data_IF_600562138507
#
_entry.id   IF_600562138507
#
_cell.length_a   1.000
_cell.length_b   1.000
_cell.length_c   1.000
_cell.angle_alpha   90.00
_cell.angle_beta   90.00
_cell.angle_gamma   90.00
#
_symmetry.space_group_name_H-M   'P 1'
#
loop_
_entity.id
_entity.type
_entity.pdbx_description
1 polymer ?
#
# COMPACT_ATOMS: atom_id res chain seq x y z
N UNK A 1 -10.59 -1.36 -22.08
CA UNK A 1 -9.88 -2.04 -20.75
C UNK A 1 -8.47 -2.42 -20.65
N UNK A 2 -7.96 -1.93 -19.52
CA UNK A 2 -6.93 -1.99 -19.05
C UNK A 2 -6.82 -3.14 -18.60
N UNK A 3 -5.23 -3.64 -18.28
CA UNK A 3 -4.33 -5.30 -18.12
C UNK A 3 -4.14 -4.76 -16.28
N UNK A 4 -4.55 -6.14 -15.14
CA UNK A 4 -3.82 -5.93 -14.13
C UNK A 4 -2.82 -6.47 -14.06
N UNK A 5 -1.98 -5.71 -13.40
CA UNK A 5 -0.59 -6.39 -12.64
C UNK A 5 -0.64 -6.49 -11.32
N UNK A 6 0.11 -7.31 -11.01
CA UNK A 6 0.58 -7.57 -9.62
C UNK A 6 1.65 -7.92 -8.57
N UNK A 7 1.83 -7.45 -7.66
CA UNK A 7 3.49 -7.39 -7.11
C UNK A 7 3.29 -7.67 -5.88
N UNK A 8 3.98 -8.85 -5.65
CA UNK A 8 3.94 -9.92 -4.48
C UNK A 8 5.16 -9.47 -3.39
N UNK A 9 5.79 -8.65 -2.64
CA UNK A 9 6.50 -9.20 -1.99
C UNK A 9 6.20 -9.80 -0.35
N UNK A 10 7.63 -10.57 -0.01
CA UNK A 10 7.48 -10.83 1.24
C UNK A 10 9.05 -10.63 1.77
N UNK A 11 8.97 -9.99 2.83
CA UNK A 11 10.15 -9.79 3.55
C UNK A 11 10.30 -10.19 4.98
N UNK A 12 11.71 -10.72 5.41
CA UNK A 12 11.86 -11.18 6.81
C UNK A 12 12.46 -10.07 7.30
N UNK A 13 12.13 -9.31 8.29
CA UNK A 13 12.61 -8.08 9.26
C UNK A 13 12.85 -8.44 10.83
N UNK A 14 14.05 -8.18 10.93
CA UNK A 14 14.26 -8.71 12.53
C UNK A 14 13.88 -7.64 13.44
N UNK A 15 12.68 -7.17 13.86
CA UNK A 15 12.06 -6.74 14.53
C UNK A 15 11.55 -6.93 15.14
N UNK A 16 10.70 -6.37 16.23
CA UNK A 16 9.38 -7.06 16.57
C UNK A 16 7.99 -6.30 16.09
N UNK A 17 6.88 -6.96 15.48
CA UNK A 17 5.63 -6.69 14.86
C UNK A 17 5.39 -5.50 15.15
N UNK A 18 5.66 -4.81 16.22
CA UNK A 18 4.75 -3.85 17.36
C UNK A 18 5.45 -2.32 16.07
N UNK A 19 6.96 -2.58 16.32
CA UNK A 19 8.00 -1.76 15.34
C UNK A 19 7.53 -1.73 13.69
N UNK A 20 7.37 -2.40 13.09
CA UNK A 20 7.25 -3.18 11.97
C UNK A 20 6.09 -2.33 11.41
N UNK A 21 4.96 -2.44 12.38
CA UNK A 21 3.24 -2.10 11.99
C UNK A 21 3.63 -0.59 12.27
N UNK A 22 4.52 -0.05 13.31
CA UNK A 22 4.22 1.22 12.86
C UNK A 22 5.28 1.98 11.86
N UNK A 23 5.69 1.39 11.12
CA UNK A 23 6.14 2.03 10.04
C UNK A 23 5.22 2.10 8.73
N UNK A 24 4.49 0.65 8.58
CA UNK A 24 3.88 0.24 7.57
C UNK A 24 2.58 1.07 7.84
N UNK A 25 2.07 1.48 9.06
CA UNK A 25 1.17 2.12 9.47
C UNK A 25 0.92 3.64 8.70
N UNK A 26 2.16 4.44 8.71
CA UNK A 26 2.21 5.85 8.34
C UNK A 26 2.60 5.56 6.77
N UNK A 27 1.57 5.58 6.27
CA UNK A 27 1.04 4.95 4.17
C UNK A 27 2.07 6.33 3.66
N UNK A 28 2.26 7.45 4.22
CA UNK A 28 2.92 8.46 3.51
C UNK A 28 4.39 8.61 3.78
N UNK A 29 4.58 7.14 4.17
CA UNK A 29 6.45 6.90 4.44
C UNK A 29 6.92 5.97 2.72
N UNK A 30 5.46 5.68 2.43
CA UNK A 30 5.31 4.33 1.45
C UNK A 30 6.43 4.35 0.17
N UNK A 31 6.72 5.83 -0.04
CA UNK A 31 7.60 6.04 -1.20
C UNK A 31 9.29 5.43 -0.76
N UNK A 32 9.39 5.51 0.81
CA UNK A 32 10.56 5.21 1.15
C UNK A 32 10.67 3.46 1.09
N UNK A 33 9.86 2.37 0.68
CA UNK A 33 9.83 1.33 0.36
C UNK A 33 9.38 0.68 -1.16
N UNK A 34 8.70 1.57 -1.43
CA UNK A 34 8.31 0.86 -2.91
C UNK A 34 8.87 2.28 -3.89
N UNK A 35 9.91 1.82 -4.64
CA UNK A 35 10.17 3.27 -5.70
C UNK A 35 9.78 3.53 -7.03
N UNK A 36 8.58 2.61 -6.89
CA UNK A 36 7.26 2.84 -8.40
C UNK A 36 6.47 3.57 -7.58
N UNK A 37 6.52 4.08 -6.08
CA UNK A 37 5.54 4.87 -5.34
C UNK A 37 6.27 6.45 -5.39
N UNK A 38 5.52 7.29 -6.54
CA UNK A 38 5.98 8.58 -5.52
C UNK A 38 6.08 9.52 -4.83
N UNK A 39 4.84 9.20 -4.57
CA UNK A 39 3.93 10.13 -3.36
C UNK A 39 2.85 9.56 -2.92
N UNK A 40 2.55 9.05 -1.33
CA UNK A 40 1.31 8.92 -0.69
C UNK A 40 1.24 10.38 0.14
N UNK A 41 -0.07 10.82 -0.23
CA UNK A 41 -0.80 12.11 1.03
C UNK A 41 -1.69 12.13 1.47
N UNK A 42 -2.35 12.11 2.88
CA UNK A 42 -3.53 12.04 3.72
C UNK A 42 -4.09 13.36 3.18
N UNK A 43 -5.73 12.91 2.29
CA UNK A 43 -6.28 13.98 2.03
C UNK A 43 -7.15 14.17 3.57
N UNK A 44 -7.54 13.34 4.24
CA UNK A 44 -8.34 13.21 5.16
C UNK A 44 -7.87 12.43 6.11
N UNK A 45 -7.91 13.23 7.25
CA UNK A 45 -7.33 11.83 8.90
C UNK A 45 -8.50 11.03 9.56
N UNK A 46 -8.08 9.93 9.77
CA UNK A 46 -9.15 8.44 10.24
C UNK A 46 -9.53 9.41 11.41
N UNK A 47 -11.32 9.14 11.36
CA UNK A 47 -12.03 9.34 12.40
C UNK A 47 -12.54 7.76 13.07
N UNK A 48 -13.60 7.66 13.76
CA UNK A 48 -14.17 6.44 14.69
C UNK A 48 -14.92 6.27 12.97
N UNK A 49 -15.61 7.05 12.12
CA UNK A 49 -16.18 6.90 11.37
C UNK A 49 -15.90 6.84 9.86
N UNK A 50 -14.78 6.76 9.62
CA UNK A 50 -14.58 6.70 8.41
C UNK A 50 -13.15 6.81 8.29
N UNK A 51 -12.65 6.51 7.07
CA UNK A 51 -11.49 5.12 6.45
C UNK A 51 -10.75 6.47 6.33
N UNK A 52 -9.72 6.21 6.45
CA UNK A 52 -8.06 7.16 5.94
C UNK A 52 -8.57 7.38 4.56
N UNK A 53 -8.26 8.62 4.33
CA UNK A 53 -8.39 8.86 2.59
C UNK A 53 -6.68 9.56 2.05
N UNK A 54 -6.24 8.76 1.19
CA UNK A 54 -5.06 9.07 0.33
C UNK A 54 -4.69 9.15 -1.00
N UNK A 55 -4.08 10.11 -1.45
CA UNK A 55 -4.08 10.15 -2.61
C UNK A 55 -2.24 10.00 -2.71
N UNK A 56 -2.38 8.69 -3.65
CA UNK A 56 -1.32 7.95 -4.57
C UNK A 56 -0.81 8.71 -6.28
N UNK A 57 0.24 8.56 -5.88
CA UNK A 57 1.57 8.97 -7.50
C UNK A 57 2.28 7.64 -7.48
N UNK A 58 1.98 6.65 -8.42
CA UNK A 58 2.89 5.98 -9.41
C UNK A 58 3.25 6.89 -10.47
N UNK A 59 4.75 6.49 -10.76
CA UNK A 59 5.65 6.82 -11.76
C UNK A 59 6.01 5.47 -12.08
N UNK A 60 5.51 5.44 -13.55
CA UNK A 60 5.91 3.97 -14.25
C UNK A 60 6.46 4.92 -16.07
N UNK A 61 7.19 4.07 -16.69
CA UNK A 61 7.33 4.71 -17.98
C UNK A 61 7.19 5.61 -18.43
N UNK A 62 7.78 6.78 -17.81
CA UNK A 62 7.68 8.45 -18.00
C UNK A 62 6.12 8.91 -18.07
N UNK A 63 5.26 7.84 -17.51
CA UNK A 63 4.20 8.51 -16.99
C UNK A 63 3.88 8.58 -15.20
N UNK A 64 2.95 9.48 -15.03
CA UNK A 64 2.42 9.32 -13.51
C UNK A 64 0.55 9.26 -13.86
N UNK A 65 0.46 8.24 -12.60
CA UNK A 65 -1.22 7.95 -12.33
C UNK A 65 -0.93 8.23 -11.05
N UNK A 66 -2.24 9.12 -10.97
CA UNK A 66 -2.75 9.56 -9.29
C UNK A 66 -4.14 8.42 -9.46
N UNK A 67 -3.97 8.23 -7.94
CA UNK A 67 -5.41 7.74 -7.50
C UNK A 67 -5.76 8.42 -6.00
N UNK A 68 -6.93 7.88 -5.24
CA UNK A 68 -7.64 8.07 -4.56
C UNK A 68 -7.70 6.52 -3.89
N UNK A 69 -6.73 6.26 -2.32
CA UNK A 69 -7.34 5.00 -1.46
C UNK A 69 -7.95 5.18 -0.55
N UNK A 70 -8.76 4.05 0.08
CA UNK A 70 -9.37 4.48 1.23
C UNK A 70 -8.69 3.28 1.93
N UNK A 71 -8.81 3.05 3.69
CA UNK A 71 -8.19 1.62 3.99
C UNK A 71 -9.36 1.10 4.57
N UNK A 72 -9.70 0.37 3.88
CA UNK A 72 -10.61 -0.43 4.13
C UNK A 72 -10.69 -1.72 5.18
N UNK A 73 -9.46 -1.80 5.59
CA UNK A 73 -9.42 -2.95 6.87
C UNK A 73 -8.16 -2.58 7.63
N UNK A 74 -8.17 -2.35 8.81
CA UNK A 74 -6.67 -2.00 10.11
C UNK A 74 -7.21 -2.88 10.93
N UNK A 75 -6.06 -3.93 11.27
CA UNK A 75 -5.91 -5.00 12.04
C UNK A 75 -4.57 -4.84 12.62
N UNK A 76 -4.40 -3.73 14.08
CA UNK A 76 -3.31 -3.51 14.49
C UNK A 76 -2.71 -4.77 14.42
N UNK A 77 -0.91 -4.70 14.06
CA UNK A 77 -0.20 -5.70 13.71
C UNK A 77 -0.63 -6.51 13.06
N UNK A 78 -1.07 -6.96 12.13
CA UNK A 78 -2.16 -8.03 11.63
C UNK A 78 -1.82 -7.85 10.41
N UNK A 79 -2.44 -6.73 9.67
CA UNK A 79 -3.07 -6.66 8.13
C UNK A 79 -3.34 -5.04 8.20
N UNK A 80 -2.92 -4.64 7.20
CA UNK A 80 -3.82 -3.04 6.22
C UNK A 80 -3.69 -3.38 5.07
N UNK A 81 -4.65 -3.17 4.58
CA UNK A 81 -5.84 -3.45 3.52
C UNK A 81 -6.46 -1.77 3.11
N UNK A 82 -6.22 -1.73 1.78
CA UNK A 82 -6.48 -0.63 0.87
C UNK A 82 -6.96 -0.65 -0.44
N UNK A 83 -7.66 0.39 -0.62
CA UNK A 83 -8.22 -0.05 -2.69
C UNK A 83 -8.49 1.80 -2.91
N UNK A 84 -8.67 1.52 -3.80
CA UNK A 84 -8.90 3.16 -5.06
C UNK A 84 -10.17 3.07 -4.71
N UNK A 85 -10.85 4.99 -4.83
CA UNK A 85 -11.80 4.98 -5.09
C UNK A 85 -12.06 6.00 -6.26
N UNK A 86 -10.98 5.98 -6.63
CA UNK A 86 -11.18 7.39 -7.84
C UNK A 86 -9.68 7.10 -8.47
N UNK A 87 -9.48 7.52 -9.71
CA UNK A 87 -8.23 7.16 -10.17
C UNK A 87 -7.70 5.72 -10.96
N UNK A 88 -6.78 6.02 -11.09
CA UNK A 88 -6.11 4.36 -11.41
C UNK A 88 -6.79 3.28 -10.85
N UNK A 89 -7.15 1.99 -10.77
CA UNK A 89 -7.95 1.16 -10.36
C UNK A 89 -6.75 0.35 -9.36
N UNK A 90 -6.40 0.45 -8.29
CA UNK A 90 -5.60 -0.40 -7.55
C UNK A 90 -6.24 -1.21 -5.91
N UNK A 91 -5.71 -1.71 -5.74
CA UNK A 91 -5.68 -2.51 -4.29
C UNK A 91 -4.31 -2.44 -3.54
N UNK A 92 -4.47 -3.04 -2.11
CA UNK A 92 -3.60 -3.78 -1.75
C UNK A 92 -3.49 -4.07 -0.41
N UNK A 93 -2.93 -4.79 0.49
CA UNK A 93 -2.67 -5.19 1.22
C UNK A 93 -1.06 -5.80 1.87
N UNK A 94 -1.59 -5.18 3.37
CA UNK A 94 0.08 -5.72 3.69
C UNK A 94 -0.39 -6.81 4.85
N UNK A 95 0.11 -7.95 5.20
CA UNK A 95 0.23 -8.85 6.41
C UNK A 95 1.53 -9.22 7.10
N UNK A 96 1.24 -9.27 8.08
CA UNK A 96 2.60 -9.43 9.54
C UNK A 96 2.16 -10.52 10.01
N UNK A 97 3.48 -11.72 10.16
CA UNK A 97 3.21 -12.43 10.70
C UNK A 97 4.51 -12.77 11.52
N UNK A 98 4.79 -12.96 13.04
CA UNK A 98 5.14 -12.87 13.44
C UNK A 98 5.87 -14.32 14.17
N UNK A 99 7.32 -14.08 13.89
CA UNK A 99 8.06 -15.73 13.28
C UNK A 99 8.92 -15.96 15.25
N UNK A 100 9.04 -14.36 15.41
CA UNK A 100 9.71 -14.40 17.02
C UNK A 100 9.82 -13.31 17.59
N UNK A 101 9.92 -12.82 18.61
CA UNK A 101 9.36 -11.69 19.37
C UNK A 101 10.48 -10.64 18.56
N UNK A 102 11.47 -10.75 18.18
CA UNK A 102 12.21 -9.60 17.26
C UNK A 102 12.20 -10.05 15.80
N UNK A 103 11.28 -10.78 15.43
CA UNK A 103 11.66 -10.84 13.93
C UNK A 103 10.15 -11.15 13.40
N UNK A 104 9.75 -10.60 12.25
CA UNK A 104 8.65 -10.69 11.57
C UNK A 104 8.42 -10.36 10.18
N UNK A 105 7.81 -11.78 9.55
CA UNK A 105 7.86 -11.87 8.55
C UNK A 105 5.83 -10.79 7.58
N UNK A 106 6.98 -9.88 6.84
CA UNK A 106 6.10 -8.71 6.04
C UNK A 106 5.53 -9.23 4.75
N UNK A 107 4.24 -9.52 4.47
CA UNK A 107 3.68 -9.74 3.13
C UNK A 107 3.13 -8.76 2.44
N UNK A 108 3.51 -7.69 0.95
CA UNK A 108 3.26 -6.71 0.48
C UNK A 108 2.47 -7.73 -0.82
N UNK A 109 1.12 -6.93 -0.80
CA UNK A 109 0.72 -7.38 -2.39
C UNK A 109 0.00 -6.30 -2.91
N UNK A 110 0.00 -5.74 -4.08
CA UNK A 110 -0.76 -4.65 -4.64
C UNK A 110 -1.38 -5.34 -6.00
N UNK A 111 -2.43 -5.02 -6.39
CA UNK A 111 -2.86 -5.08 -7.65
C UNK A 111 -3.43 -3.82 -8.57
N UNK A 112 -2.74 -3.43 -9.60
CA UNK A 112 -3.31 -2.15 -10.41
C UNK A 112 -3.52 -2.82 -12.12
N UNK A 113 -4.72 -1.80 -12.46
CA UNK A 113 -5.13 -1.93 -13.42
C UNK A 113 -4.35 -0.64 -14.52
N UNK A 114 -3.37 -0.91 -15.27
CA UNK A 114 -2.79 0.61 -16.52
C UNK A 114 -3.95 0.05 -17.31
N UNK A 115 -4.20 1.31 -18.00
CA UNK A 115 -4.74 1.78 -19.46
C UNK A 115 -4.04 0.72 -20.64
N UNK A 116 -4.69 0.17 -21.71
CA UNK A 116 -3.94 -0.44 -22.76
C UNK A 116 -3.66 0.23 -23.31
N UNK A 117 -3.59 1.36 -23.40
CA UNK A 117 -2.56 2.16 -24.31
C UNK A 117 -0.79 2.13 -23.72
N UNK A 118 -0.96 1.90 -22.68
CA UNK A 118 0.62 2.06 -22.09
C UNK A 118 0.73 0.76 -21.46
N UNK A 119 -0.15 0.05 -21.24
CA UNK A 119 -0.03 -1.55 -21.42
C UNK A 119 0.95 -2.34 -21.90
N UNK A 120 2.39 -3.13 -21.26
CA UNK A 120 2.96 -3.89 -22.30
C UNK A 120 2.14 -5.45 -23.00
#
# INVERSE_FOLDING_TARGET
MGRWLEHTVTCDIKAPVSKVWDIWNDMEAMPLWMSWIESVKTIEAPTKTLPDLTEWTLAANGFRFKWKAKINERIETQKLQWESIGGLPTKGSVRFYVQEESRTIVKLSVTYELPRAIAP
#
